data_IF_397489754328
#
_entry.id   IF_397489754328
#
_cell.length_a   1.000
_cell.length_b   1.000
_cell.length_c   1.000
_cell.angle_alpha   90.00
_cell.angle_beta   90.00
_cell.angle_gamma   90.00
#
_symmetry.space_group_name_H-M   'P 1'
#
loop_
_entity.id
_entity.type
_entity.pdbx_description
1 polymer ?
#
# COMPACT_ATOMS: atom_id res chain seq x y z
N UNK A 1 31.69 -64.56 13.68
CA UNK A 1 33.04 -63.77 14.49
C UNK A 1 34.33 -63.93 13.65
N UNK A 2 34.60 -62.44 13.34
CA UNK A 2 35.65 -62.07 12.46
C UNK A 2 35.97 -60.51 12.70
N UNK A 3 36.69 -59.92 13.58
CA UNK A 3 36.89 -58.35 13.64
C UNK A 3 37.93 -57.97 12.52
N UNK A 4 37.71 -56.82 11.78
CA UNK A 4 38.41 -56.11 10.59
C UNK A 4 38.69 -55.00 11.26
N UNK A 5 39.98 -54.96 12.46
CA UNK A 5 40.82 -53.47 12.41
C UNK A 5 40.14 -51.85 11.58
N UNK A 6 39.84 -51.53 12.19
CA UNK A 6 39.63 -50.24 11.93
C UNK A 6 41.47 -49.54 11.16
N UNK A 7 41.85 -48.95 10.32
CA UNK A 7 42.28 -48.10 9.73
C UNK A 7 41.90 -46.36 10.27
N UNK A 8 42.82 -45.77 11.13
CA UNK A 8 42.88 -44.28 11.14
C UNK A 8 43.52 -44.10 9.61
N UNK A 9 42.84 -43.74 8.68
CA UNK A 9 43.39 -43.27 7.67
C UNK A 9 42.26 -42.77 6.46
N UNK A 10 41.27 -41.81 6.85
CA UNK A 10 40.35 -41.36 6.01
C UNK A 10 39.74 -40.03 6.70
N UNK A 11 40.60 -38.80 6.44
CA UNK A 11 40.38 -37.38 6.71
C UNK A 11 39.32 -37.12 5.65
N UNK A 12 38.22 -37.04 5.19
CA UNK A 12 37.19 -36.90 4.74
C UNK A 12 35.65 -36.55 5.71
N UNK A 13 36.10 -36.16 6.53
CA UNK A 13 34.61 -35.49 8.14
C UNK A 13 34.20 -33.97 7.18
N UNK A 14 35.12 -33.53 6.24
CA UNK A 14 34.83 -32.17 6.16
C UNK A 14 33.87 -32.07 4.58
N UNK A 15 34.30 -33.14 3.65
CA UNK A 15 33.17 -33.35 2.91
C UNK A 15 31.89 -32.73 2.72
N UNK A 16 31.20 -33.74 3.90
CA UNK A 16 30.01 -33.80 4.59
C UNK A 16 29.23 -32.27 5.05
N UNK A 17 30.51 -31.22 5.18
CA UNK A 17 30.29 -29.81 5.15
C UNK A 17 29.91 -28.99 3.86
N UNK A 18 30.12 -29.36 2.74
CA UNK A 18 30.19 -28.95 1.17
C UNK A 18 28.44 -28.25 2.14
N UNK A 19 28.70 -27.00 1.28
CA UNK A 19 27.09 -26.40 2.32
C UNK A 19 26.44 -26.64 1.22
N UNK A 20 25.30 -27.53 1.81
CA UNK A 20 23.92 -27.06 0.82
C UNK A 20 23.38 -25.33 0.84
N UNK A 21 23.86 -25.11 -0.64
CA UNK A 21 23.84 -23.80 -0.34
C UNK A 21 22.45 -24.01 -0.63
N UNK A 22 21.33 -23.27 0.49
CA UNK A 22 20.14 -22.96 0.27
C UNK A 22 20.39 -22.34 -1.08
N UNK A 23 19.52 -22.28 -1.69
CA UNK A 23 18.63 -21.33 -2.99
C UNK A 23 18.42 -20.04 -2.20
N UNK A 24 19.11 -19.38 -2.52
CA UNK A 24 19.54 -18.11 -1.88
C UNK A 24 17.93 -17.57 -1.67
N UNK A 25 18.11 -17.43 -0.53
CA UNK A 25 16.38 -17.20 0.30
C UNK A 25 15.99 -15.88 -0.38
N UNK A 26 14.52 -16.14 -1.45
CA UNK A 26 14.40 -14.73 -2.24
C UNK A 26 13.74 -13.51 -0.88
N UNK A 27 14.94 -12.75 -0.90
CA UNK A 27 14.93 -12.11 0.41
C UNK A 27 13.59 -11.59 0.16
N UNK A 28 13.15 -11.08 1.67
CA UNK A 28 11.94 -10.25 2.43
C UNK A 28 11.64 -9.40 1.42
N UNK A 29 10.20 -9.60 0.41
CA UNK A 29 10.08 -8.22 -0.39
C UNK A 29 9.82 -6.99 0.54
N UNK A 30 10.63 -5.93 0.40
CA UNK A 30 10.50 -4.87 1.30
C UNK A 30 9.41 -4.50 0.87
N UNK A 31 8.85 -3.87 2.25
CA UNK A 31 7.08 -3.30 2.25
C UNK A 31 7.01 -2.29 1.16
N UNK A 32 8.30 -1.38 0.68
CA UNK A 32 8.05 -0.47 -0.24
C UNK A 32 7.91 -0.86 -1.70
N UNK A 33 8.28 -1.91 -2.02
CA UNK A 33 8.39 -2.48 -3.27
C UNK A 33 6.75 -2.87 -3.63
N UNK A 34 6.33 -3.74 -1.98
CA UNK A 34 4.77 -4.47 -2.32
C UNK A 34 3.99 -2.92 -2.44
N UNK A 35 4.61 -2.09 -2.21
CA UNK A 35 3.25 -0.70 -2.20
C UNK A 35 3.60 -0.47 -3.97
N UNK A 36 4.78 -0.06 -4.44
CA UNK A 36 5.12 0.23 -5.52
C UNK A 36 3.86 -0.52 -6.74
N UNK A 37 4.15 -1.99 -6.69
CA UNK A 37 3.37 -3.00 -7.05
C UNK A 37 2.02 -2.95 -6.86
N UNK A 38 1.46 -2.99 -6.08
CA UNK A 38 0.27 -2.42 -6.15
C UNK A 38 -0.73 -1.19 -6.54
N UNK A 39 0.27 -0.23 -6.25
CA UNK A 39 -0.30 1.43 -6.48
C UNK A 39 0.00 1.31 -8.34
N UNK A 40 0.91 0.24 -8.75
CA UNK A 40 0.66 -0.06 -10.29
C UNK A 40 -0.43 -0.70 -10.70
N UNK A 41 -0.43 -2.36 -10.04
CA UNK A 41 -1.66 -2.97 -10.51
C UNK A 41 -2.93 -2.56 -10.18
N UNK A 42 -3.26 -1.63 -9.07
CA UNK A 42 -5.00 -1.00 -8.96
C UNK A 42 -4.56 0.11 -10.29
N UNK A 43 -3.90 0.35 -11.04
CA UNK A 43 -4.42 1.36 -12.07
C UNK A 43 -3.55 2.60 -11.78
N UNK A 44 -2.81 2.78 -10.26
CA UNK A 44 -2.18 3.92 -9.80
C UNK A 44 -3.27 4.64 -9.16
N UNK A 45 -3.80 3.84 -8.00
CA UNK A 45 -4.78 4.05 -6.65
C UNK A 45 -4.09 4.47 -5.85
N UNK A 46 -4.29 5.51 -4.97
CA UNK A 46 -3.44 6.09 -3.67
C UNK A 46 -2.00 6.56 -4.42
N UNK A 47 -1.16 7.26 -3.12
CA UNK A 47 -0.39 7.77 -2.77
C UNK A 47 0.63 6.61 -2.39
N UNK A 48 1.93 6.65 -2.85
CA UNK A 48 2.92 5.57 -1.95
C UNK A 48 3.77 6.43 -1.17
N UNK A 49 3.83 5.97 0.05
CA UNK A 49 4.53 6.82 0.97
C UNK A 49 5.11 6.01 2.22
N UNK A 50 5.63 6.59 3.26
CA UNK A 50 6.64 5.74 4.66
C UNK A 50 6.65 6.18 5.54
N UNK A 51 5.92 5.18 6.38
CA UNK A 51 6.11 5.59 7.99
C UNK A 51 7.01 4.80 8.77
N UNK A 52 7.79 5.57 9.63
CA UNK A 52 9.10 4.62 10.18
C UNK A 52 9.79 3.52 9.64
N UNK A 53 10.04 3.89 8.33
CA UNK A 53 10.79 2.77 7.54
C UNK A 53 9.99 2.14 6.69
N UNK A 54 8.91 2.02 6.89
CA UNK A 54 7.84 1.07 6.25
C UNK A 54 6.85 1.94 5.34
N UNK A 55 6.52 0.30 4.18
CA UNK A 55 6.01 0.96 3.03
C UNK A 55 4.36 1.39 3.56
N UNK A 56 3.80 2.85 2.99
CA UNK A 56 2.80 3.11 3.23
C UNK A 56 1.95 3.19 1.74
N UNK A 57 0.40 3.64 2.43
CA UNK A 57 0.02 4.24 0.93
C UNK A 57 -1.36 4.84 1.31
N UNK A 58 -1.06 6.26 0.83
CA UNK A 58 -2.30 7.21 1.45
C UNK A 58 -3.44 7.21 0.31
N UNK A 59 -4.80 6.84 0.71
CA UNK A 59 -6.15 7.01 -0.01
C UNK A 59 -6.70 7.49 0.54
N UNK A 60 -6.93 9.32 0.28
CA UNK A 60 -8.00 9.91 0.46
C UNK A 60 -7.67 10.63 1.88
N UNK A 61 -8.57 10.21 2.82
CA UNK A 61 -8.37 9.97 4.59
C UNK A 61 -8.09 8.84 4.98
N UNK A 62 -7.83 7.57 4.12
CA UNK A 62 -7.02 6.17 4.54
C UNK A 62 -5.62 6.51 4.74
N UNK A 63 -4.91 5.70 5.62
CA UNK A 63 -3.87 5.62 5.52
C UNK A 63 -3.36 3.81 5.13
N UNK A 64 -2.79 3.29 4.62
CA UNK A 64 -2.37 1.52 4.83
C UNK A 64 -1.04 1.54 4.97
N UNK A 65 -0.77 0.78 6.07
CA UNK A 65 1.11 0.21 6.45
C UNK A 65 1.17 -0.75 5.86
N UNK A 66 2.20 -1.39 5.34
CA UNK A 66 2.26 -2.41 5.13
C UNK A 66 3.91 -2.96 5.89
N UNK A 67 3.55 -3.75 6.72
CA UNK A 67 5.10 -3.90 7.46
C UNK A 67 5.10 -5.71 7.21
N UNK A 68 6.56 -5.77 7.16
CA UNK A 68 7.25 -7.08 6.28
C UNK A 68 8.37 -7.93 7.45
N UNK A 69 8.23 -8.79 7.77
CA UNK A 69 9.10 -9.70 8.47
C UNK A 69 9.35 -10.80 8.49
N UNK A 70 10.17 -11.62 9.00
CA UNK A 70 10.07 -13.03 8.39
C UNK A 70 9.14 -14.54 9.07
N UNK A 71 8.22 -13.70 9.85
CA UNK A 71 6.90 -14.47 9.86
C UNK A 71 5.42 -14.30 9.25
N UNK A 72 5.76 -13.04 7.90
CA UNK A 72 4.62 -12.97 6.93
C UNK A 72 4.57 -11.07 6.36
N UNK A 73 3.70 -11.01 6.68
CA UNK A 73 3.07 -9.34 6.27
C UNK A 73 1.98 -8.87 6.89
N UNK A 74 1.92 -7.48 7.53
CA UNK A 74 1.05 -7.70 7.98
C UNK A 74 0.70 -6.00 7.36
N UNK A 75 -0.90 -5.83 7.01
CA UNK A 75 -1.81 -4.67 6.04
C UNK A 75 -2.47 -4.05 7.28
N UNK A 76 -2.50 -2.57 8.31
CA UNK A 76 -2.43 -1.97 8.95
C UNK A 76 -3.59 -0.61 8.00
N UNK A 77 -4.84 -0.52 8.64
CA UNK A 77 -5.97 0.24 8.24
C UNK A 77 -5.83 1.55 9.01
N UNK A 78 -5.67 2.77 8.86
CA UNK A 78 -5.82 3.73 9.56
C UNK A 78 -6.77 4.57 9.07
N UNK A 79 -8.03 5.69 9.75
CA UNK A 79 -8.57 7.25 9.15
C UNK A 79 -7.52 8.16 9.75
N UNK A 80 -7.66 9.33 9.36
CA UNK A 80 -6.61 9.96 9.04
C UNK A 80 -7.96 11.59 9.60
N UNK A 81 -7.58 11.95 10.37
CA UNK A 81 -8.71 13.30 10.51
C UNK A 81 -7.56 14.49 11.03
N UNK A 82 -7.06 15.17 9.79
CA UNK A 82 -6.15 16.01 10.85
C UNK A 82 -4.72 15.93 10.78
N UNK A 83 -4.41 15.50 12.23
CA UNK A 83 -2.65 15.38 12.49
C UNK A 83 -2.71 13.78 13.47
N UNK A 84 -4.27 13.44 13.93
CA UNK A 84 -4.64 12.05 14.21
C UNK A 84 -5.08 11.03 13.36
N UNK A 85 -4.62 9.74 14.04
CA UNK A 85 -4.62 8.60 12.83
C UNK A 85 -5.33 7.72 13.58
N UNK A 86 -6.81 7.11 13.62
CA UNK A 86 -7.31 6.07 14.06
C UNK A 86 -7.30 4.81 13.19
N UNK A 87 -6.98 3.77 14.18
CA UNK A 87 -7.08 2.34 13.66
C UNK A 87 -8.47 2.26 12.99
N UNK A 88 -8.03 1.67 12.05
CA UNK A 88 -9.53 0.93 11.72
C UNK A 88 -9.41 -0.73 11.15
N UNK A 89 -8.49 -1.58 10.78
CA UNK A 89 -8.58 -2.39 10.62
C UNK A 89 -7.11 -2.95 10.16
N UNK A 90 -6.54 -4.43 10.68
CA UNK A 90 -5.94 -5.20 10.61
C UNK A 90 -6.32 -6.34 9.87
N UNK A 91 -5.32 -6.62 8.45
CA UNK A 91 -4.63 -7.90 7.82
C UNK A 91 -3.66 -8.33 7.54
N UNK A 92 -3.17 -10.00 8.29
CA UNK A 92 -2.36 -10.30 8.32
C UNK A 92 -2.36 -11.94 7.71
N UNK A 93 -1.12 -11.97 7.20
CA UNK A 93 -1.06 -13.43 7.02
C UNK A 93 0.36 -14.21 6.71
N UNK A 94 0.70 -14.55 7.22
CA UNK A 94 2.16 -16.11 7.01
C UNK A 94 2.64 -16.47 5.70
N UNK A 95 1.58 -16.52 4.84
CA UNK A 95 1.28 -16.51 3.23
C UNK A 95 0.53 -16.23 2.24
N UNK A 96 0.87 -15.97 1.10
CA UNK A 96 0.29 -15.42 0.26
C UNK A 96 0.63 -13.94 -0.61
N UNK A 97 0.23 -13.43 -1.43
CA UNK A 97 0.29 -12.34 -1.94
C UNK A 97 0.09 -11.12 -1.69
N UNK A 98 0.50 -10.17 -0.77
CA UNK A 98 0.26 -9.17 -0.24
C UNK A 98 -0.19 -8.01 -0.84
N UNK A 99 0.46 -7.84 -2.35
CA UNK A 99 0.17 -7.05 -3.34
C UNK A 99 -1.10 -7.47 -4.10
N UNK A 100 -1.69 -8.36 -4.17
CA UNK A 100 -2.59 -8.74 -4.32
C UNK A 100 -3.91 -8.05 -3.06
N UNK A 101 -3.59 -8.40 -1.94
CA UNK A 101 -4.66 -8.01 -1.15
C UNK A 101 -4.51 -6.40 -1.27
N UNK A 102 -3.55 -6.12 -1.36
CA UNK A 102 -3.54 -4.21 -1.14
C UNK A 102 -4.17 -3.62 -2.55
N UNK A 103 -4.15 -4.45 -3.77
CA UNK A 103 -4.38 -4.05 -4.76
C UNK A 103 -6.21 -4.14 -4.69
N UNK A 104 -6.73 -5.27 -4.39
CA UNK A 104 -8.00 -5.12 -4.10
C UNK A 104 -8.44 -4.72 -3.18
N UNK A 105 -7.67 -3.95 -1.82
CA UNK A 105 -8.41 -3.25 -0.78
C UNK A 105 -8.28 -1.59 -1.82
N UNK A 106 -7.27 -1.28 -2.42
CA UNK A 106 -7.24 0.03 -3.12
C UNK A 106 -8.37 0.29 -4.01
N UNK A 107 -8.70 -1.05 -5.15
CA UNK A 107 -9.78 -1.29 -5.62
C UNK A 107 -10.87 -1.00 -5.10
N UNK A 108 -11.47 -1.59 -3.36
CA UNK A 108 -12.46 -1.61 -2.66
C UNK A 108 -12.58 -0.35 -2.14
N UNK A 109 -11.39 0.29 -1.63
CA UNK A 109 -11.82 1.55 -0.75
C UNK A 109 -11.49 2.86 -1.80
N UNK A 110 -11.53 3.00 -3.04
CA UNK A 110 -11.54 3.81 -4.02
C UNK A 110 -12.94 4.46 -4.14
N UNK A 111 -13.49 3.62 -3.69
CA UNK A 111 -15.20 3.40 -3.79
C UNK A 111 -15.68 4.20 -4.62
N UNK A 112 -16.69 4.69 -5.27
CA UNK A 112 -17.34 5.15 -6.07
C UNK A 112 -16.46 6.62 -6.84
N UNK A 113 -15.30 7.30 -6.20
CA UNK A 113 -14.38 7.82 -6.44
C UNK A 113 -13.07 7.73 -6.20
N UNK A 114 -12.66 6.98 -7.44
CA UNK A 114 -11.07 6.69 -7.60
C UNK A 114 -10.11 7.99 -8.23
N UNK A 115 -9.57 8.58 -7.12
CA UNK A 115 -8.64 9.33 -7.31
C UNK A 115 -7.36 8.91 -7.89
N UNK A 116 -6.77 9.56 -9.56
CA UNK A 116 -5.74 9.22 -9.91
C UNK A 116 -4.75 10.45 -9.58
N UNK A 117 -3.50 10.29 -9.32
CA UNK A 117 -2.59 11.43 -9.53
C UNK A 117 -2.57 11.75 -11.32
N UNK A 118 -3.04 12.59 -11.95
CA UNK A 118 -2.57 13.84 -12.96
C UNK A 118 -1.07 13.89 -13.14
N UNK A 119 -0.87 14.87 -12.12
CA UNK A 119 0.59 15.49 -11.75
C UNK A 119 0.69 15.66 -10.19
N UNK A 120 2.11 16.52 -10.00
CA UNK A 120 2.49 16.67 -8.62
C UNK A 120 1.38 17.94 -7.98
N UNK A 121 0.61 17.17 -7.09
CA UNK A 121 -0.49 17.89 -6.26
C UNK A 121 -2.00 18.55 -6.67
N UNK A 122 -2.23 17.48 -8.34
CA UNK A 122 -3.46 17.39 -8.84
C UNK A 122 -3.86 16.04 -8.87
N UNK A 123 -5.63 15.68 -8.77
CA UNK A 123 -6.11 14.83 -8.82
C UNK A 123 -6.89 14.48 -9.41
N UNK A 124 -7.48 13.74 -10.32
CA UNK A 124 -8.75 13.93 -10.77
C UNK A 124 -9.51 11.92 -10.68
N UNK A 125 -10.94 12.22 -10.67
CA UNK A 125 -11.45 11.19 -10.55
C UNK A 125 -13.18 11.46 -11.14
N UNK A 126 -13.18 10.83 -12.11
CA UNK A 126 -13.94 10.69 -13.42
C UNK A 126 -14.41 12.67 -13.55
N UNK A 127 -15.81 13.30 -13.27
CA UNK A 127 -15.47 14.66 -13.72
C UNK A 127 -15.27 15.64 -12.87
N UNK A 128 -14.25 15.00 -12.01
CA UNK A 128 -13.95 15.87 -10.76
C UNK A 128 -12.37 16.08 -10.54
N UNK A 129 -11.91 17.05 -10.06
CA UNK A 129 -10.49 17.56 -10.38
C UNK A 129 -10.50 18.06 -8.82
N UNK A 130 -9.19 17.63 -7.67
CA UNK A 130 -8.57 18.41 -6.99
C UNK A 130 -7.42 18.89 -7.00
N UNK A 131 -6.83 20.10 -6.75
CA UNK A 131 -5.71 20.60 -7.17
C UNK A 131 -4.90 21.38 -6.08
N UNK A 132 -3.31 21.51 -5.99
CA UNK A 132 -2.96 22.35 -4.59
C UNK A 132 -3.07 23.91 -5.52
N UNK A 133 -3.15 24.66 -4.99
CA UNK A 133 -2.56 25.78 -5.54
C UNK A 133 -1.25 26.64 -5.27
N UNK A 134 -0.71 27.23 -5.40
CA UNK A 134 0.70 27.82 -5.00
C UNK A 134 -0.04 29.28 -3.97
N UNK A 135 -0.90 29.06 -3.04
CA UNK A 135 -1.05 29.76 -2.08
C UNK A 135 -1.12 28.83 -1.04
N UNK A 136 -0.47 27.02 -1.73
CA UNK A 136 -1.01 26.04 -0.44
C UNK A 136 -2.36 25.56 0.08
N UNK A 137 -3.26 26.40 -0.34
CA UNK A 137 -4.74 25.98 -0.45
C UNK A 137 -4.54 24.98 -1.32
N UNK A 138 -6.18 23.95 -1.15
CA UNK A 138 -6.69 22.65 -2.63
C UNK A 138 -7.67 23.10 -2.77
N UNK A 139 -8.28 23.24 -4.17
CA UNK A 139 -9.47 23.44 -4.51
C UNK A 139 -9.99 22.04 -5.09
N UNK A 140 -11.48 21.83 -5.15
CA UNK A 140 -12.23 21.59 -5.34
C UNK A 140 -13.17 21.42 -7.13
N UNK A 141 -13.06 20.86 -8.28
CA UNK A 141 -13.70 21.07 -8.94
C UNK A 141 -14.45 19.84 -9.69
N UNK A 142 -15.86 20.12 -9.96
CA UNK A 142 -16.46 19.42 -10.78
C UNK A 142 -18.14 19.59 -10.57
N UNK A 143 -19.19 18.87 -10.94
CA UNK A 143 -20.49 19.39 -11.08
C UNK A 143 -20.45 19.51 -9.96
N UNK A 144 -21.08 20.55 -9.28
CA UNK A 144 -21.81 20.58 -8.13
C UNK A 144 -20.76 21.17 -6.71
N UNK A 145 -19.73 21.41 -7.37
CA UNK A 145 -18.37 21.40 -6.24
C UNK A 145 -17.49 22.89 -7.19
N UNK A 146 -17.28 23.95 -6.84
CA UNK A 146 -15.84 24.71 -6.79
C UNK A 146 -15.78 25.52 -5.91
N UNK A 147 -14.56 24.90 -5.37
CA UNK A 147 -14.29 26.05 -3.91
C UNK A 147 -13.52 25.19 -3.40
N UNK A 148 -12.88 26.21 -2.74
CA UNK A 148 -10.97 25.56 -1.85
C UNK A 148 -11.74 25.80 -0.11
N UNK A 149 -9.87 25.01 -0.10
CA UNK A 149 -10.26 24.51 1.42
C UNK A 149 -8.92 24.77 1.52
N UNK A 150 -8.38 24.47 3.01
CA UNK A 150 -7.31 24.27 3.33
C UNK A 150 -6.32 23.33 3.11
N UNK A 151 -7.16 21.78 3.24
CA UNK A 151 -6.53 20.12 3.40
C UNK A 151 -7.34 19.45 2.10
N UNK A 152 -6.05 19.02 1.36
CA UNK A 152 -6.51 18.20 0.42
C UNK A 152 -8.08 17.00 0.59
N UNK A 153 -8.37 16.77 1.86
CA UNK A 153 -8.97 15.64 2.26
C UNK A 153 -10.10 16.27 2.10
N UNK A 154 -10.31 17.65 2.31
CA UNK A 154 -11.77 18.23 2.51
C UNK A 154 -12.05 18.43 1.15
N UNK A 155 -11.40 19.00 0.40
CA UNK A 155 -11.63 18.74 -1.22
C UNK A 155 -12.28 17.86 -2.15
N UNK A 156 -11.31 16.93 -1.47
CA UNK A 156 -12.02 14.90 -2.25
C UNK A 156 -13.19 14.77 -1.50
N UNK A 157 -13.23 15.50 -0.16
CA UNK A 157 -15.20 14.94 0.50
C UNK A 157 -15.98 15.56 -0.32
N UNK A 158 -15.61 17.04 -0.54
CA UNK A 158 -16.66 17.73 -1.13
C UNK A 158 -17.07 17.43 -2.35
N UNK A 159 -15.88 16.75 -3.54
CA UNK A 159 -16.65 16.49 -4.41
C UNK A 159 -17.28 15.02 -4.35
N UNK A 160 -17.05 13.95 -3.56
CA UNK A 160 -17.68 12.82 -3.13
C UNK A 160 -18.76 13.23 -2.80
N UNK A 161 -19.34 14.53 -1.82
CA UNK A 161 -20.51 14.47 -1.09
C UNK A 161 -21.29 15.23 -2.69
N UNK A 162 -20.63 15.90 -3.50
CA UNK A 162 -21.19 16.65 -4.19
C UNK A 162 -21.71 15.86 -5.33
N UNK A 163 -20.67 14.62 -5.62
CA UNK A 163 -21.27 13.19 -6.77
C UNK A 163 -22.38 12.14 -6.27
N UNK A 164 -22.49 12.74 -4.77
CA UNK A 164 -23.73 11.53 -3.79
C UNK A 164 -25.42 12.31 -4.26
N UNK A 165 -24.96 13.90 -4.17
CA UNK A 165 -26.19 14.66 -4.23
C UNK A 165 -26.46 14.59 -5.42
N UNK A 166 -25.72 14.82 -6.84
CA UNK A 166 -26.12 14.56 -8.45
C UNK A 166 -26.48 13.23 -8.89
N UNK A 167 -26.59 12.11 -8.20
CA UNK A 167 -27.09 10.89 -8.19
C UNK A 167 -28.36 10.81 -7.57
N UNK A 168 -28.60 11.70 -6.46
CA UNK A 168 -30.63 11.48 -5.99
C UNK A 168 -31.28 12.72 -6.98
N UNK A 169 -30.61 13.63 -7.66
CA UNK A 169 -31.62 14.51 -8.41
C UNK A 169 -31.67 14.11 -10.32
N UNK A 170 -31.86 12.63 -10.28
CA UNK A 170 -32.04 11.91 -11.59
C UNK A 170 -33.53 11.23 -10.99
N UNK A 171 -34.66 11.90 -11.92
CA UNK A 171 -36.06 11.74 -11.64
C UNK A 171 -35.58 10.90 -13.53
#
# INVERSE_FOLDING_TARGET
MAARVFREDDDNYLDWLAPHRDPPRAGIPRSVDIVRDAVKASGGLGEPWCVDGDGAIRVGNLMLVIEMDDLGWMMMAYAIDGAEADFRSVVAAESGNPVRVLTDWLRAAAGTMSWKRVESGVYSSGGYVVGRLDTGEWFAEGPGVDQCFDHKNDAQAACAAARSHAGLVSY
#
